data_IF_106215377935
#
_entry.id   IF_106215377935
#
_cell.length_a   1.000
_cell.length_b   1.000
_cell.length_c   1.000
_cell.angle_alpha   90.00
_cell.angle_beta   90.00
_cell.angle_gamma   90.00
#
_symmetry.space_group_name_H-M   'P 1'
#
loop_
_entity.id
_entity.type
_entity.pdbx_description
1 polymer ?
#
# COMPACT_ATOMS: atom_id res chain seq x y z
N UNK A 1 -74.48 37.85 0.12
CA UNK A 1 -73.44 36.19 0.35
C UNK A 1 -72.62 36.23 -1.27
N UNK A 2 -71.40 36.29 -0.72
CA UNK A 2 -70.33 35.71 0.24
C UNK A 2 -69.24 36.20 -0.87
N UNK A 3 -67.91 36.49 0.51
CA UNK A 3 -66.50 36.97 -0.15
C UNK A 3 -65.56 35.43 -0.85
N UNK A 4 -64.73 36.05 -1.22
CA UNK A 4 -62.96 35.66 -0.88
C UNK A 4 -62.49 35.33 -2.51
N UNK A 5 -61.56 35.93 -2.54
CA UNK A 5 -60.09 36.16 -2.14
C UNK A 5 -59.42 35.56 -3.97
N UNK A 6 -58.31 36.54 -4.28
CA UNK A 6 -56.95 36.53 -4.51
C UNK A 6 -55.98 35.42 -4.74
N UNK A 7 -55.66 35.74 -6.11
CA UNK A 7 -54.48 35.80 -6.21
C UNK A 7 -53.82 36.00 -7.70
N UNK A 8 -52.81 37.28 -7.83
CA UNK A 8 -51.83 37.16 -8.85
C UNK A 8 -50.67 36.42 -8.78
N UNK A 9 -50.58 35.07 -9.49
CA UNK A 9 -49.04 34.12 -9.53
C UNK A 9 -49.18 33.57 -10.84
N UNK A 10 -48.63 33.77 -11.61
CA UNK A 10 -47.18 33.26 -12.60
C UNK A 10 -47.05 33.97 -13.52
N UNK A 11 -46.63 34.88 -13.83
CA UNK A 11 -45.19 35.67 -14.73
C UNK A 11 -44.14 34.92 -14.07
N UNK A 12 -43.12 34.42 -13.95
CA UNK A 12 -41.72 33.88 -13.89
C UNK A 12 -41.34 32.90 -13.98
N UNK A 13 -41.66 32.46 -15.93
CA UNK A 13 -40.42 31.94 -16.48
C UNK A 13 -40.17 32.99 -17.58
N UNK A 14 -38.60 32.96 -17.53
CA UNK A 14 -37.96 34.15 -18.29
C UNK A 14 -36.64 34.82 -17.58
N UNK A 15 -36.07 34.50 -17.20
CA UNK A 15 -34.69 34.95 -17.46
C UNK A 15 -33.29 34.64 -16.64
N UNK A 16 -32.57 33.48 -17.01
CA UNK A 16 -32.26 32.56 -15.98
C UNK A 16 -30.46 32.68 -16.77
N UNK A 17 -30.48 33.46 -17.90
CA UNK A 17 -29.30 33.18 -18.66
C UNK A 17 -28.89 34.74 -18.88
N UNK A 18 -28.78 35.71 -18.11
CA UNK A 18 -27.98 36.91 -18.27
C UNK A 18 -26.23 36.64 -17.59
N UNK A 19 -25.25 36.82 -18.57
CA UNK A 19 -24.04 36.10 -18.63
C UNK A 19 -23.82 37.55 -17.44
N UNK A 20 -23.94 38.81 -17.61
CA UNK A 20 -23.74 40.08 -17.03
C UNK A 20 -23.94 39.38 -15.77
N UNK A 21 -25.14 38.94 -14.82
CA UNK A 21 -25.59 38.61 -13.87
C UNK A 21 -24.51 37.43 -13.45
N UNK A 22 -24.59 36.55 -13.74
CA UNK A 22 -23.37 35.37 -13.46
C UNK A 22 -22.21 35.88 -13.34
N UNK A 23 -21.75 36.95 -13.84
CA UNK A 23 -20.08 37.28 -13.35
C UNK A 23 -20.63 38.13 -12.60
N UNK A 24 -21.26 39.06 -12.66
CA UNK A 24 -21.42 40.10 -11.21
C UNK A 24 -21.48 38.98 -9.97
N UNK A 25 -21.93 37.76 -9.58
CA UNK A 25 -22.18 37.28 -8.82
C UNK A 25 -20.38 36.83 -8.44
N UNK A 26 -20.18 36.27 -9.08
CA UNK A 26 -18.58 35.24 -9.44
C UNK A 26 -17.89 36.80 -9.27
N UNK A 27 -17.99 37.50 -9.25
CA UNK A 27 -17.28 38.60 -8.76
C UNK A 27 -16.78 38.83 -7.61
N UNK A 28 -18.62 39.61 -7.28
CA UNK A 28 -19.37 39.02 -5.72
C UNK A 28 -18.21 38.12 -5.11
N UNK A 29 -18.35 36.67 -5.11
CA UNK A 29 -17.96 35.57 -4.36
C UNK A 29 -16.68 36.16 -4.36
N UNK A 30 -15.47 36.39 -5.35
CA UNK A 30 -14.02 36.14 -5.48
C UNK A 30 -13.77 37.27 -3.89
N UNK A 31 -14.80 38.30 -4.51
CA UNK A 31 -14.57 39.54 -3.12
C UNK A 31 -14.23 39.18 -1.74
N UNK A 32 -15.85 38.29 -1.36
CA UNK A 32 -16.00 37.23 -0.26
C UNK A 32 -15.31 36.54 -0.54
N UNK A 33 -14.42 35.58 -0.74
CA UNK A 33 -13.48 34.70 -0.41
C UNK A 33 -12.14 35.38 -0.08
N UNK A 34 -12.21 36.34 -0.85
CA UNK A 34 -10.38 36.86 -0.71
C UNK A 34 -10.39 37.63 0.71
N UNK A 35 -12.08 38.23 1.16
CA UNK A 35 -12.52 38.98 2.14
C UNK A 35 -12.36 38.33 3.32
N UNK A 36 -12.35 36.68 3.23
CA UNK A 36 -12.02 35.86 4.24
C UNK A 36 -13.88 35.84 4.68
N UNK A 37 -15.06 36.73 4.06
CA UNK A 37 -16.26 36.44 5.04
C UNK A 37 -16.86 35.47 4.18
N UNK A 38 -17.21 34.24 5.12
CA UNK A 38 -18.23 33.41 4.57
C UNK A 38 -19.42 34.17 4.48
N UNK A 39 -20.13 33.44 3.57
CA UNK A 39 -21.46 34.38 3.15
C UNK A 39 -22.98 34.32 4.64
N UNK A 40 -22.63 33.98 5.25
CA UNK A 40 -23.26 34.23 6.87
C UNK A 40 -22.83 35.41 7.81
N UNK A 41 -23.78 36.06 7.79
CA UNK A 41 -24.21 36.64 9.07
C UNK A 41 -23.40 38.64 8.78
N UNK A 42 -24.37 39.32 9.06
CA UNK A 42 -23.81 40.93 9.21
C UNK A 42 -22.46 41.26 9.51
N UNK A 43 -21.41 41.21 9.63
CA UNK A 43 -20.09 41.62 9.55
C UNK A 43 -20.19 42.22 7.97
N UNK A 44 -20.90 41.32 6.97
CA UNK A 44 -20.31 42.02 5.37
C UNK A 44 -21.17 42.91 4.77
N UNK A 45 -22.46 43.05 5.63
CA UNK A 45 -23.31 44.29 5.34
C UNK A 45 -22.47 45.67 6.30
N UNK A 46 -21.79 45.47 7.27
CA UNK A 46 -20.83 46.49 7.85
C UNK A 46 -19.78 47.26 7.56
N UNK A 47 -19.13 46.36 6.52
CA UNK A 47 -17.97 46.29 5.96
C UNK A 47 -17.90 47.33 4.61
N UNK A 48 -19.16 46.81 3.67
CA UNK A 48 -19.25 47.42 2.32
C UNK A 48 -19.89 48.39 2.49
N UNK A 49 -20.60 48.70 3.52
CA UNK A 49 -21.13 49.96 3.97
C UNK A 49 -20.76 51.41 3.86
N UNK A 50 -19.14 51.37 3.94
CA UNK A 50 -18.41 52.57 4.18
C UNK A 50 -17.68 52.44 2.66
N UNK A 51 -17.99 53.05 1.87
CA UNK A 51 -17.46 53.74 0.84
C UNK A 51 -15.99 54.01 0.62
N UNK A 52 -15.24 54.58 2.00
CA UNK A 52 -13.46 54.17 2.38
C UNK A 52 -12.90 53.22 2.42
N UNK A 53 -14.04 51.77 2.68
CA UNK A 53 -12.92 50.46 2.50
C UNK A 53 -12.64 49.33 1.44
N UNK A 54 -13.16 49.93 0.36
CA UNK A 54 -13.52 48.93 -0.99
C UNK A 54 -12.52 49.48 -1.69
N UNK A 55 -11.83 50.60 -1.72
CA UNK A 55 -10.65 50.74 -2.62
C UNK A 55 -9.34 50.35 -2.15
N UNK A 56 -9.03 50.37 -0.64
CA UNK A 56 -7.76 50.31 0.19
C UNK A 56 -7.50 48.85 0.69
N UNK A 57 -8.81 48.10 0.23
CA UNK A 57 -8.62 46.83 1.36
C UNK A 57 -7.76 45.59 0.85
N UNK A 58 -7.74 45.31 -1.04
CA UNK A 58 -7.30 44.10 -1.61
C UNK A 58 -5.63 44.63 -1.98
N UNK A 59 -5.62 45.25 -2.30
CA UNK A 59 -3.97 45.86 -3.16
C UNK A 59 -3.35 45.99 -1.77
N UNK A 60 -3.50 46.83 -0.83
CA UNK A 60 -2.59 46.41 1.18
C UNK A 60 -2.63 45.38 1.34
N UNK A 61 -3.09 44.49 1.24
CA UNK A 61 -3.58 43.00 1.80
C UNK A 61 -2.60 42.39 1.07
N UNK A 62 -2.70 42.58 -0.20
CA UNK A 62 -1.84 41.63 -0.77
C UNK A 62 -0.26 42.21 -0.65
N UNK A 63 -0.09 42.84 -0.91
CA UNK A 63 1.12 43.75 -0.51
C UNK A 63 1.42 43.65 0.61
N UNK A 64 0.54 43.41 1.76
CA UNK A 64 1.21 43.05 3.14
C UNK A 64 1.27 41.38 2.89
N UNK A 65 0.52 40.38 2.71
CA UNK A 65 1.17 38.91 2.24
C UNK A 65 2.12 38.92 1.55
N UNK A 66 2.32 39.61 0.78
CA UNK A 66 4.00 39.45 -0.46
C UNK A 66 4.65 39.88 0.18
N UNK A 67 4.99 40.97 1.09
CA UNK A 67 5.81 41.20 2.23
C UNK A 67 6.23 40.52 3.46
N UNK A 68 5.47 40.06 3.66
CA UNK A 68 4.74 38.68 4.73
C UNK A 68 6.29 37.38 4.36
N UNK A 69 5.49 37.21 2.79
CA UNK A 69 6.54 35.82 2.09
C UNK A 69 7.46 35.80 2.00
N UNK A 70 7.75 36.80 1.55
CA UNK A 70 9.37 38.11 1.12
C UNK A 70 10.18 37.82 2.78
N UNK A 71 9.39 38.27 3.55
CA UNK A 71 10.18 38.33 4.63
C UNK A 71 10.63 37.19 5.59
N UNK A 72 9.90 35.86 5.11
CA UNK A 72 9.97 34.33 5.65
C UNK A 72 10.42 33.88 4.43
N UNK A 73 10.78 34.24 3.49
CA UNK A 73 11.70 33.42 2.62
C UNK A 73 12.97 33.91 2.43
N UNK A 74 13.13 35.16 3.10
CA UNK A 74 14.85 35.39 3.38
C UNK A 74 15.11 35.50 4.62
N UNK A 75 14.25 35.04 5.66
CA UNK A 75 14.26 34.93 6.55
C UNK A 75 14.87 33.80 7.17
N UNK A 76 15.10 32.88 6.03
CA UNK A 76 15.77 31.09 6.19
C UNK A 76 16.12 30.92 4.85
N UNK A 77 17.60 30.57 4.98
CA UNK A 77 18.42 29.88 3.37
C UNK A 77 17.90 29.01 3.11
N UNK A 78 16.89 28.81 2.37
CA UNK A 78 16.13 27.06 2.40
C UNK A 78 15.60 27.45 0.53
N UNK A 79 16.92 27.56 -0.12
CA UNK A 79 16.72 27.30 -1.50
C UNK A 79 15.45 26.49 -2.22
N UNK A 80 15.39 25.30 -1.43
CA UNK A 80 14.19 24.18 -1.80
C UNK A 80 12.70 25.33 -1.86
N UNK A 81 12.59 26.09 -0.69
CA UNK A 81 11.40 27.00 -1.04
C UNK A 81 11.40 28.22 -2.46
N UNK A 82 12.24 28.49 -2.04
CA UNK A 82 13.08 29.37 -3.03
C UNK A 82 12.70 28.80 -4.58
N UNK A 83 13.06 27.55 -4.94
CA UNK A 83 12.78 26.97 -6.15
C UNK A 83 11.72 26.31 -5.85
N UNK A 84 10.86 26.18 -5.30
CA UNK A 84 9.70 25.66 -5.11
C UNK A 84 8.78 26.94 -5.27
N UNK A 85 8.51 28.46 -5.14
CA UNK A 85 7.83 29.25 -5.48
C UNK A 85 7.77 29.70 -7.01
N UNK A 86 9.60 29.55 -6.94
CA UNK A 86 9.91 30.44 -8.76
C UNK A 86 8.93 29.09 -9.76
N UNK A 87 8.89 27.59 -9.34
CA UNK A 87 8.55 26.70 -10.02
C UNK A 87 6.68 26.63 -9.46
N UNK A 88 6.19 27.92 -9.32
CA UNK A 88 4.14 27.00 -8.53
C UNK A 88 4.01 26.75 -9.83
N UNK A 89 3.74 27.06 -10.83
CA UNK A 89 3.17 26.38 -12.06
C UNK A 89 3.38 25.04 -12.56
N UNK A 90 4.37 24.71 -11.98
CA UNK A 90 5.32 23.49 -12.32
C UNK A 90 4.93 22.72 -11.20
N UNK A 91 4.73 22.81 -10.11
CA UNK A 91 4.63 21.98 -8.68
C UNK A 91 2.72 21.93 -8.81
N UNK A 92 2.05 23.20 -9.13
CA UNK A 92 0.48 23.34 -8.69
C UNK A 92 -0.32 22.42 -9.08
N UNK A 93 0.27 20.97 -10.16
CA UNK A 93 -0.67 19.72 -9.98
C UNK A 93 0.20 19.22 -8.40
N UNK A 94 0.93 19.34 -7.92
CA UNK A 94 1.55 18.41 -6.86
C UNK A 94 1.17 19.13 -5.71
N UNK A 95 0.00 20.22 -5.66
CA UNK A 95 -0.71 20.86 -4.38
C UNK A 95 -2.12 20.70 -4.52
N UNK A 96 -2.81 20.27 -5.45
CA UNK A 96 -3.55 19.45 -5.58
C UNK A 96 -3.39 17.90 -4.99
N UNK A 97 -3.78 18.15 -3.59
CA UNK A 97 -4.38 17.20 -2.97
C UNK A 97 -5.34 16.57 -3.25
N UNK A 98 -5.83 15.65 -3.83
CA UNK A 98 -7.26 15.35 -4.40
C UNK A 98 -8.09 15.93 -2.91
N UNK A 99 -9.05 16.19 -3.38
CA UNK A 99 -9.86 16.79 -1.81
C UNK A 99 -10.55 15.60 -1.41
N UNK A 100 -10.35 15.29 -0.20
CA UNK A 100 -10.74 14.20 0.52
C UNK A 100 -12.06 14.20 0.49
N UNK A 101 -12.93 15.77 0.38
CA UNK A 101 -14.29 15.56 0.27
C UNK A 101 -14.51 14.81 -1.09
N UNK A 102 -14.37 15.14 -2.51
CA UNK A 102 -14.60 14.95 -3.78
C UNK A 102 -14.31 13.36 -3.85
N UNK A 103 -13.41 12.49 -3.35
CA UNK A 103 -12.77 11.02 -3.23
C UNK A 103 -14.20 10.35 -2.62
N UNK A 104 -14.88 10.94 -2.06
CA UNK A 104 -15.75 10.26 -1.32
C UNK A 104 -17.27 10.46 -2.33
N UNK A 105 -16.88 10.75 -3.66
CA UNK A 105 -18.16 10.91 -4.39
C UNK A 105 -18.43 9.53 -4.99
N UNK A 106 -17.03 8.76 -5.41
CA UNK A 106 -17.44 7.64 -6.19
C UNK A 106 -17.21 6.85 -5.36
N UNK A 107 -16.85 6.56 -3.75
CA UNK A 107 -16.80 5.78 -3.03
C UNK A 107 -18.30 5.53 -2.87
N UNK A 108 -19.21 5.07 -3.44
CA UNK A 108 -20.83 3.98 -3.66
C UNK A 108 -20.22 3.54 -1.78
N UNK A 109 -21.09 3.62 -1.23
CA UNK A 109 -21.04 2.94 0.07
C UNK A 109 -21.13 1.13 -0.36
N UNK A 110 -20.75 0.65 -0.56
CA UNK A 110 -19.93 -0.66 -0.66
C UNK A 110 -21.45 -1.63 0.00
N UNK A 111 -22.25 -2.45 -0.79
CA UNK A 111 -23.36 -2.89 -0.40
C UNK A 111 -22.58 -3.98 0.39
N UNK A 112 -23.43 -4.51 1.78
CA UNK A 112 -22.72 -5.61 2.79
C UNK A 112 -22.28 -6.96 2.12
N UNK A 113 -22.91 -7.43 0.84
CA UNK A 113 -22.34 -8.29 -0.13
C UNK A 113 -20.66 -8.32 -0.10
N UNK A 114 -20.74 -6.72 -1.05
CA UNK A 114 -19.35 -6.26 -1.42
C UNK A 114 -18.30 -6.55 -0.22
N UNK A 115 -18.28 -5.83 1.00
CA UNK A 115 -18.27 -5.60 2.16
C UNK A 115 -17.19 -7.22 2.97
N UNK A 116 -18.44 -8.38 2.88
CA UNK A 116 -18.36 -9.20 3.25
C UNK A 116 -17.49 -9.98 2.17
N UNK A 117 -17.30 -9.83 0.62
CA UNK A 117 -16.40 -10.72 -0.47
C UNK A 117 -15.69 -10.54 -0.03
N UNK A 118 -14.94 -8.53 0.15
CA UNK A 118 -13.68 -8.27 -0.06
C UNK A 118 -13.03 -8.53 1.91
N UNK A 119 -13.94 -8.98 2.99
CA UNK A 119 -13.03 -9.54 4.26
C UNK A 119 -12.56 -10.86 3.71
N UNK A 120 -13.51 -11.64 2.98
CA UNK A 120 -13.20 -12.78 2.73
C UNK A 120 -11.32 -13.18 1.90
N UNK A 121 -11.60 -11.87 0.95
CA UNK A 121 -10.85 -12.09 -0.40
C UNK A 121 -9.22 -12.08 0.53
N UNK A 122 -9.40 -10.86 1.63
CA UNK A 122 -8.27 -9.96 1.93
C UNK A 122 -8.45 -10.79 3.28
N UNK A 123 -8.96 -12.32 3.66
CA UNK A 123 -8.99 -12.87 4.86
C UNK A 123 -7.09 -13.20 5.02
N UNK A 124 -6.87 -14.17 3.77
CA UNK A 124 -5.29 -14.66 4.12
C UNK A 124 -4.08 -13.49 4.27
N UNK A 125 -4.64 -12.05 3.76
CA UNK A 125 -3.58 -10.95 4.34
C UNK A 125 -3.90 -10.59 5.73
N UNK A 126 -5.38 -10.65 5.99
CA UNK A 126 -5.42 -10.36 7.77
C UNK A 126 -4.77 -11.19 8.09
N UNK A 127 -4.66 -12.21 8.08
CA UNK A 127 -4.25 -13.36 8.79
C UNK A 127 -2.20 -13.69 8.65
N UNK A 128 -1.88 -13.33 7.76
CA UNK A 128 -0.54 -13.30 7.73
C UNK A 128 -0.10 -11.65 8.63
N UNK A 129 -0.66 -10.59 8.00
CA UNK A 129 -0.43 -9.16 9.15
C UNK A 129 -0.69 -9.64 10.43
N UNK A 130 -1.58 -10.05 10.46
CA UNK A 130 -1.96 -10.30 12.60
C UNK A 130 -0.36 -11.41 13.16
N UNK A 131 0.18 -12.30 12.13
CA UNK A 131 1.30 -12.72 12.49
C UNK A 131 2.51 -12.16 12.21
N UNK A 132 2.86 -11.00 11.48
CA UNK A 132 3.57 -10.37 11.14
C UNK A 132 3.72 -8.88 12.55
N UNK A 133 2.72 -8.37 12.98
CA UNK A 133 2.29 -7.71 13.39
C UNK A 133 2.86 -8.28 15.44
N UNK A 134 2.53 -9.58 15.73
CA UNK A 134 3.13 -10.09 16.25
C UNK A 134 4.36 -10.48 16.82
N UNK A 135 5.09 -10.58 15.27
CA UNK A 135 6.30 -10.76 15.59
C UNK A 135 6.90 -9.80 15.64
N UNK A 136 6.54 -8.17 14.98
CA UNK A 136 6.82 -7.23 15.56
C UNK A 136 6.57 -6.62 16.72
N UNK A 137 5.53 -7.50 17.57
CA UNK A 137 5.96 -6.64 19.08
C UNK A 137 6.28 -7.59 19.98
N UNK A 138 7.09 -9.05 19.10
CA UNK A 138 8.24 -9.80 19.83
C UNK A 138 9.22 -9.34 19.85
N UNK A 139 9.96 -8.77 18.76
CA UNK A 139 10.87 -8.21 18.48
C UNK A 139 11.18 -6.98 19.23
N UNK A 140 9.81 -6.09 19.48
CA UNK A 140 10.47 -4.80 20.22
C UNK A 140 10.36 -5.22 21.78
N UNK A 141 9.47 -6.69 22.32
CA UNK A 141 9.64 -7.26 23.86
C UNK A 141 11.15 -7.74 24.04
N UNK A 142 11.48 -7.75 23.18
CA UNK A 142 13.20 -8.41 23.12
C UNK A 142 14.10 -7.22 22.97
N UNK A 143 13.74 -6.09 22.33
CA UNK A 143 14.83 -4.67 22.53
C UNK A 143 15.14 -4.79 21.19
N UNK A 144 14.68 -5.23 20.11
CA UNK A 144 15.22 -5.35 18.83
C UNK A 144 15.21 -3.94 18.05
N UNK A 145 14.00 -2.94 19.05
CA UNK A 145 14.05 -1.43 18.57
C UNK A 145 14.81 -0.44 18.10
N UNK A 146 15.92 -0.96 19.24
CA UNK A 146 17.31 -0.61 19.26
C UNK A 146 18.88 -0.89 17.93
N UNK A 147 17.94 -1.38 17.40
CA UNK A 147 18.91 -1.66 16.46
C UNK A 147 19.58 -0.94 15.33
N UNK A 148 19.13 0.75 15.62
CA UNK A 148 19.83 1.41 14.94
C UNK A 148 20.74 2.10 15.45
N UNK A 149 21.62 1.87 16.71
CA UNK A 149 22.33 1.85 17.67
C UNK A 149 23.31 0.46 17.73
N UNK A 150 23.00 -0.19 16.91
CA UNK A 150 24.09 -1.25 16.71
C UNK A 150 25.37 -0.88 16.77
N UNK A 151 25.89 0.26 16.25
CA UNK A 151 26.98 1.07 15.98
C UNK A 151 27.87 2.03 17.83
N UNK A 152 26.67 2.20 18.09
CA UNK A 152 26.98 2.89 19.68
C UNK A 152 27.03 2.04 20.33
N UNK A 153 26.93 0.61 20.68
CA UNK A 153 27.55 -0.17 21.73
C UNK A 153 28.54 -0.74 21.72
N UNK A 154 29.38 -0.63 23.27
CA UNK A 154 30.57 -1.43 23.32
C UNK A 154 30.10 -2.93 23.51
N UNK A 155 29.77 -3.50 22.34
CA UNK A 155 29.08 -4.93 22.75
C UNK A 155 30.54 -5.76 23.65
N UNK A 156 29.89 -6.25 24.84
CA UNK A 156 31.22 -7.26 25.27
C UNK A 156 31.75 -8.26 24.36
N UNK A 157 32.61 -9.00 24.10
CA UNK A 157 32.79 -9.87 23.57
C UNK A 157 32.35 -11.75 24.15
N UNK A 158 31.75 -11.57 25.59
CA UNK A 158 30.63 -12.22 26.21
C UNK A 158 29.46 -12.11 25.80
N UNK A 159 29.06 -11.30 25.66
CA UNK A 159 27.35 -10.89 24.78
C UNK A 159 27.45 -11.11 23.26
N UNK A 160 28.30 -10.91 22.54
CA UNK A 160 28.40 -11.29 21.01
C UNK A 160 28.85 -12.94 21.17
N UNK A 161 29.46 -13.81 21.54
CA UNK A 161 29.46 -15.29 21.88
C UNK A 161 28.30 -15.77 22.60
N UNK A 162 27.51 -14.95 23.10
CA UNK A 162 26.16 -15.69 23.81
C UNK A 162 24.72 -15.31 22.84
N UNK A 163 24.84 -14.47 22.23
CA UNK A 163 23.92 -13.63 21.02
C UNK A 163 24.46 -14.25 19.92
N UNK A 164 25.16 -14.29 19.51
CA UNK A 164 25.69 -14.44 18.30
C UNK A 164 26.06 -15.97 18.14
N UNK A 165 27.46 -15.64 18.43
CA UNK A 165 28.16 -17.21 18.51
C UNK A 165 27.84 -18.68 18.57
N UNK A 166 27.28 -18.76 19.79
CA UNK A 166 26.31 -20.24 20.34
C UNK A 166 25.07 -20.18 19.47
N UNK A 167 24.18 -19.95 19.51
CA UNK A 167 22.83 -19.90 18.30
C UNK A 167 23.31 -20.41 17.26
N UNK A 168 24.69 -20.00 16.36
CA UNK A 168 25.07 -20.36 15.06
C UNK A 168 25.67 -21.06 15.04
N UNK A 169 26.32 -21.27 16.23
CA UNK A 169 27.08 -22.90 16.36
C UNK A 169 25.64 -23.71 16.76
N UNK A 170 24.89 -23.61 17.56
CA UNK A 170 23.75 -25.00 17.56
C UNK A 170 23.58 -24.78 16.35
N UNK A 171 22.71 -24.17 15.04
CA UNK A 171 22.43 -23.72 14.15
C UNK A 171 23.25 -24.75 13.04
N UNK A 172 24.35 -24.46 13.18
CA UNK A 172 25.64 -25.24 12.14
C UNK A 172 25.33 -26.38 12.36
N UNK A 173 25.42 -27.28 13.77
CA UNK A 173 25.50 -27.96 14.07
C UNK A 173 24.08 -29.09 13.91
N UNK A 174 23.05 -28.70 14.37
CA UNK A 174 22.02 -28.78 13.76
C UNK A 174 21.11 -29.45 11.75
N UNK A 175 21.87 -28.32 11.22
CA UNK A 175 22.56 -28.32 9.75
C UNK A 175 23.04 -29.91 9.64
N UNK A 176 23.99 -29.58 9.97
CA UNK A 176 25.06 -31.12 9.96
C UNK A 176 24.81 -32.48 10.82
N UNK A 177 23.70 -32.51 11.08
CA UNK A 177 22.92 -33.53 12.16
C UNK A 177 21.46 -33.70 10.62
N UNK A 178 21.22 -32.95 10.20
CA UNK A 178 20.02 -32.85 9.13
C UNK A 178 20.88 -33.84 7.51
N UNK A 179 22.40 -33.09 7.31
CA UNK A 179 22.74 -33.18 6.18
C UNK A 179 23.10 -34.98 6.61
N UNK A 180 23.57 -35.30 7.73
CA UNK A 180 23.87 -36.80 7.97
C UNK A 180 23.10 -37.22 7.68
N UNK A 181 21.69 -37.39 8.28
CA UNK A 181 20.42 -37.92 7.94
C UNK A 181 20.46 -37.91 6.79
N UNK A 182 20.32 -37.02 5.74
CA UNK A 182 20.00 -36.85 4.27
C UNK A 182 20.80 -37.81 3.38
N UNK A 183 22.46 -37.45 3.95
CA UNK A 183 23.02 -38.88 3.32
C UNK A 183 23.04 -39.92 3.99
N UNK A 184 22.57 -40.46 4.61
CA UNK A 184 22.43 -41.88 4.87
C UNK A 184 21.01 -42.03 4.56
N UNK A 185 20.42 -41.48 4.39
CA UNK A 185 18.98 -42.07 3.74
C UNK A 185 19.20 -42.27 2.27
N UNK A 186 19.84 -41.20 1.69
CA UNK A 186 20.35 -41.04 0.11
C UNK A 186 21.29 -42.65 0.20
N UNK A 187 22.74 -42.72 0.99
CA UNK A 187 22.62 -43.87 1.03
C UNK A 187 22.08 -45.26 1.07
N UNK A 188 21.56 -44.81 2.01
CA UNK A 188 20.80 -46.71 1.79
C UNK A 188 19.56 -46.61 0.64
N UNK A 189 19.10 -45.63 0.45
CA UNK A 189 18.81 -45.94 -1.16
C UNK A 189 19.25 -46.23 -2.36
N UNK A 190 20.84 -45.98 -2.22
CA UNK A 190 21.43 -46.12 -3.40
C UNK A 190 21.91 -48.14 -3.01
N UNK A 191 21.75 -48.15 -1.57
CA UNK A 191 22.11 -49.73 -2.00
C UNK A 191 20.65 -50.61 -1.72
N UNK A 192 19.70 -49.84 -1.71
CA UNK A 192 18.71 -50.68 -1.87
C UNK A 192 18.24 -50.77 -3.09
N UNK A 193 18.55 -49.69 -4.38
CA UNK A 193 18.87 -50.06 -5.79
C UNK A 193 19.72 -50.78 -6.29
N UNK A 194 20.61 -50.72 -5.63
CA UNK A 194 21.78 -52.13 -6.04
C UNK A 194 21.05 -53.01 -5.95
N UNK A 195 20.33 -53.46 -5.03
CA UNK A 195 19.64 -54.79 -4.76
C UNK A 195 19.06 -54.95 -5.37
N UNK A 196 18.00 -54.06 -5.63
CA UNK A 196 16.88 -54.25 -6.58
C UNK A 196 17.28 -54.81 -8.18
N UNK A 197 18.10 -53.59 -8.52
CA UNK A 197 18.94 -54.36 -9.71
C UNK A 197 19.55 -55.31 -9.83
N UNK A 198 20.55 -55.65 -8.83
CA UNK A 198 20.81 -57.40 -8.84
C UNK A 198 19.85 -58.41 -8.60
N UNK A 199 18.61 -58.31 -8.39
CA UNK A 199 17.49 -59.69 -8.12
C UNK A 199 17.36 -58.92 -9.91
N UNK A 200 16.72 -57.97 -10.18
CA UNK A 200 16.16 -57.80 -12.03
C UNK A 200 17.19 -58.49 -12.79
N UNK A 201 18.59 -58.62 -12.83
CA UNK A 201 19.54 -59.43 -13.15
C UNK A 201 19.06 -60.70 -13.26
N UNK A 202 19.36 -61.26 -11.61
CA UNK A 202 19.17 -62.46 -11.48
C UNK A 202 17.26 -63.18 -12.24
N UNK A 203 17.09 -62.58 -11.90
CA UNK A 203 15.49 -62.68 -12.65
C UNK A 203 15.75 -62.71 -13.90
N UNK A 204 16.09 -62.11 -15.02
CA UNK A 204 16.80 -62.21 -16.40
C UNK A 204 17.19 -62.82 -16.79
N UNK A 205 18.51 -63.43 -16.08
CA UNK A 205 19.15 -64.69 -16.20
C UNK A 205 18.43 -65.92 -15.96
N UNK A 206 17.57 -65.98 -14.80
CA UNK A 206 16.31 -66.98 -15.06
C UNK A 206 15.43 -67.54 -16.06
N UNK A 207 15.36 -66.25 -16.16
CA UNK A 207 13.77 -66.09 -17.47
C UNK A 207 14.80 -66.75 -18.50
N UNK A 208 16.26 -66.16 -18.87
CA UNK A 208 16.73 -66.49 -20.32
C UNK A 208 17.47 -67.95 -20.28
N UNK A 209 17.50 -68.69 -19.12
CA UNK A 209 17.55 -70.11 -18.73
C UNK A 209 16.14 -70.60 -19.52
N UNK A 210 15.37 -70.71 -18.47
CA UNK A 210 13.97 -71.76 -18.56
C UNK A 210 13.31 -71.12 -20.10
N UNK A 211 13.64 -69.98 -21.01
CA UNK A 211 13.37 -69.55 -22.71
C UNK A 211 14.52 -70.46 -23.13
N UNK A 212 15.67 -70.77 -23.12
CA UNK A 212 16.65 -71.87 -23.89
C UNK A 212 15.72 -73.24 -23.16
N UNK A 213 15.88 -73.64 -22.06
CA UNK A 213 15.43 -74.85 -21.46
C UNK A 213 13.96 -75.44 -22.41
N UNK A 214 13.11 -74.30 -22.82
CA UNK A 214 12.12 -74.14 -23.70
C UNK A 214 12.24 -74.75 -24.81
N UNK A 215 13.39 -73.65 -25.42
CA UNK A 215 13.86 -73.85 -27.05
C UNK A 215 14.13 -74.99 -27.32
N UNK A 216 15.21 -76.12 -25.95
CA UNK A 216 15.63 -77.11 -26.10
C UNK A 216 14.72 -78.37 -26.03
N UNK A 217 13.84 -78.14 -25.44
CA UNK A 217 12.90 -79.02 -25.16
C UNK A 217 11.79 -79.32 -26.85
N UNK A 218 11.56 -77.68 -27.11
CA UNK A 218 10.83 -77.30 -28.53
C UNK A 218 11.63 -78.56 -29.61
N UNK A 219 12.67 -78.43 -29.44
CA UNK A 219 13.78 -78.55 -30.75
C UNK A 219 14.00 -80.13 -31.01
N UNK A 220 13.95 -80.79 -29.54
CA UNK A 220 13.61 -82.49 -29.06
C UNK A 220 12.27 -82.72 -29.68
N UNK A 221 11.35 -82.09 -29.54
CA UNK A 221 10.03 -82.51 -29.69
C UNK A 221 9.74 -82.31 -31.39
N UNK A 222 10.12 -81.54 -31.79
CA UNK A 222 10.07 -81.37 -33.47
C UNK A 222 10.94 -82.39 -34.03
N UNK A 223 12.38 -82.93 -33.64
CA UNK A 223 12.99 -84.14 -33.95
C UNK A 223 12.43 -85.69 -33.96
N UNK A 224 11.71 -85.78 -32.98
CA UNK A 224 10.96 -86.98 -32.34
C UNK A 224 9.88 -87.24 -32.64
N UNK A 225 9.47 -86.33 -33.56
CA UNK A 225 7.74 -86.57 -34.77
C UNK A 225 8.37 -86.52 -36.57
#
# INVERSE_FOLDING_TARGET
MTSSHSDPHQQTEMELDDPTLAIDLRIRLLECVFAGALPTSDAFVRRFSSEASLHKSLAIRLERVLGSLATILDSKPNDAIHRFVQSYDLNEPLLHLPNPLSANKEAAPLSLSQKASLVLEAGPEIVQLERDLREIELLDTRGFVGAGKLADGDWSQDELSNSLANPLQESSKTIGEMEQRATDLLSRYDSYVSTLSDIFVSWDSILTTLEEDLHNLRVAKSTSS
#
